data_IF_236161432640
#
_entry.id   IF_236161432640
#
_cell.length_a   1.000
_cell.length_b   1.000
_cell.length_c   1.000
_cell.angle_alpha   90.00
_cell.angle_beta   90.00
_cell.angle_gamma   90.00
#
_symmetry.space_group_name_H-M   'P 1'
#
loop_
_entity.id
_entity.type
_entity.pdbx_description
1 polymer ?
#
# COMPACT_ATOMS: atom_id res chain seq x y z
N UNK A 1 26.50 -8.37 8.66
CA UNK A 1 26.14 -8.49 9.96
C UNK A 1 24.68 -8.74 9.72
N UNK A 2 24.36 -10.25 10.07
CA UNK A 2 22.90 -10.64 10.33
C UNK A 2 21.77 -9.89 10.65
N UNK A 3 21.11 -9.04 10.57
CA UNK A 3 19.88 -8.55 10.65
C UNK A 3 18.66 -10.07 11.42
N UNK A 4 18.68 -10.27 12.54
CA UNK A 4 17.79 -11.22 12.34
C UNK A 4 16.66 -11.23 12.65
N UNK A 5 16.07 -9.88 13.16
CA UNK A 5 14.31 -9.12 13.00
C UNK A 5 14.28 -9.33 11.24
N UNK A 6 12.86 -9.72 10.96
CA UNK A 6 12.43 -9.91 9.79
C UNK A 6 10.46 -9.79 9.93
N UNK A 7 9.91 -8.68 8.67
CA UNK A 7 9.03 -8.47 8.64
C UNK A 7 8.04 -8.76 7.29
N UNK A 8 8.00 -9.92 7.37
CA UNK A 8 7.44 -10.70 6.06
C UNK A 8 5.91 -10.08 5.49
N UNK A 9 6.08 -9.84 4.41
CA UNK A 9 4.87 -9.46 3.87
C UNK A 9 4.35 -9.80 2.60
N UNK A 10 2.90 -10.21 2.36
CA UNK A 10 1.90 -10.82 1.78
C UNK A 10 1.53 -10.26 0.86
N UNK A 11 2.00 -9.47 -0.15
CA UNK A 11 1.21 -8.88 -1.23
C UNK A 11 0.06 -9.41 -1.81
N UNK A 12 -0.32 -10.54 -2.15
CA UNK A 12 -1.39 -11.23 -2.54
C UNK A 12 -2.61 -11.06 -1.89
N UNK A 13 -2.39 -10.54 -0.26
CA UNK A 13 -3.23 -10.58 0.83
C UNK A 13 -3.52 -9.44 0.34
N UNK A 14 -3.05 -8.26 0.29
CA UNK A 14 -2.92 -6.53 -0.28
C UNK A 14 -4.13 -6.61 -1.29
N UNK A 15 -3.87 -7.67 -2.11
CA UNK A 15 -5.35 -7.24 -3.48
C UNK A 15 -5.98 -7.89 -3.15
N UNK A 16 -6.53 -9.07 -2.29
CA UNK A 16 -7.22 -10.16 -2.04
C UNK A 16 -8.58 -8.26 -1.48
N UNK A 17 -7.64 -7.67 -0.25
CA UNK A 17 -8.52 -6.81 0.71
C UNK A 17 -8.62 -5.51 -0.49
N UNK A 18 -8.15 -5.24 -0.96
CA UNK A 18 -8.28 -4.37 -2.26
C UNK A 18 -9.88 -4.61 -3.19
N UNK A 19 -9.79 -6.25 -3.14
CA UNK A 19 -11.06 -6.62 -4.32
C UNK A 19 -12.19 -7.02 -3.10
N UNK A 20 -11.98 -7.31 -1.99
CA UNK A 20 -12.88 -7.39 -0.43
C UNK A 20 -13.58 -5.98 -0.40
N UNK A 21 -13.17 -4.62 -0.88
CA UNK A 21 -13.30 -3.26 -0.52
C UNK A 21 -14.02 -3.18 -2.05
N UNK A 22 -13.69 -3.28 -3.00
CA UNK A 22 -14.33 -3.04 -3.95
C UNK A 22 -15.53 -3.89 -4.60
N UNK A 23 -15.45 -5.25 -3.99
CA UNK A 23 -17.02 -6.04 -3.98
C UNK A 23 -17.52 -5.67 -3.09
N UNK A 24 -17.39 -4.62 -1.97
CA UNK A 24 -18.03 -4.14 -0.88
C UNK A 24 -18.95 -2.83 -1.10
N UNK A 25 -18.33 -2.39 -2.74
CA UNK A 25 -18.58 -0.71 -2.69
C UNK A 25 -17.93 -0.92 -3.98
N UNK A 26 -18.99 -0.85 -5.43
CA UNK A 26 -18.13 -1.69 -6.57
C UNK A 26 -18.68 0.28 -7.17
N UNK A 27 -19.52 1.16 -6.55
CA UNK A 27 -19.56 2.33 -7.26
C UNK A 27 -18.72 3.71 -6.66
N UNK A 28 -18.23 2.86 -5.38
CA UNK A 28 -17.46 3.84 -4.99
C UNK A 28 -16.12 4.03 -5.41
N UNK A 29 -15.51 5.46 -5.25
CA UNK A 29 -13.97 5.78 -5.97
C UNK A 29 -12.97 4.79 -4.43
N UNK A 30 -12.47 3.99 -4.49
CA UNK A 30 -11.18 3.45 -3.36
C UNK A 30 -9.95 4.32 -3.31
N UNK A 31 -9.48 4.97 -2.22
CA UNK A 31 -8.87 5.50 -1.83
C UNK A 31 -7.50 4.44 -1.19
N UNK A 32 -6.51 4.77 -1.52
CA UNK A 32 -5.26 3.40 -0.71
C UNK A 32 -4.96 4.74 0.34
N UNK A 33 -4.79 4.76 1.69
CA UNK A 33 -4.74 5.68 2.54
C UNK A 33 -3.16 4.99 2.70
N UNK A 34 -2.02 5.87 2.86
CA UNK A 34 -0.82 5.08 2.94
C UNK A 34 0.11 6.11 4.14
N UNK A 35 0.42 5.78 5.12
CA UNK A 35 0.94 6.99 6.25
C UNK A 35 2.23 6.47 6.91
N UNK A 36 2.84 6.80 7.49
CA UNK A 36 4.18 6.86 8.13
C UNK A 36 5.11 5.27 7.59
N UNK A 37 5.55 5.34 5.64
CA UNK A 37 5.90 4.36 5.24
C UNK A 37 5.17 3.38 4.60
N UNK A 38 3.88 3.48 4.39
CA UNK A 38 2.44 2.28 4.11
C UNK A 38 1.98 1.78 5.54
N UNK A 39 2.16 1.84 6.63
CA UNK A 39 1.85 2.08 8.13
C UNK A 39 3.34 0.79 8.61
N UNK A 40 4.38 1.32 8.23
CA UNK A 40 5.53 0.65 8.03
C UNK A 40 5.95 -0.86 7.25
N UNK A 41 5.06 -0.86 6.09
CA UNK A 41 5.10 -1.98 5.52
C UNK A 41 5.80 -1.62 4.12
N UNK A 42 6.02 -0.30 3.84
CA UNK A 42 7.18 -0.14 3.03
C UNK A 42 6.25 0.63 1.45
N UNK A 43 6.27 1.73 1.13
CA UNK A 43 5.40 2.32 0.48
C UNK A 43 6.00 1.58 -1.15
N UNK A 44 7.59 1.21 -1.38
CA UNK A 44 7.70 0.66 -2.71
C UNK A 44 7.13 -0.57 -2.69
N UNK A 45 6.88 -1.21 -1.81
CA UNK A 45 6.37 -2.87 -2.19
C UNK A 45 4.73 -3.24 -2.02
N UNK A 46 4.42 -1.90 -1.50
CA UNK A 46 2.83 -2.25 -1.74
C UNK A 46 2.00 -1.27 -2.48
N UNK A 47 3.12 -0.29 -3.41
CA UNK A 47 2.63 0.48 -4.10
C UNK A 47 1.44 -0.58 -5.28
N UNK A 48 2.85 -0.78 -6.06
CA UNK A 48 2.19 -2.09 -7.02
C UNK A 48 1.12 -3.47 -6.61
N UNK A 49 1.05 -3.25 -5.34
CA UNK A 49 -0.23 -4.68 -5.03
C UNK A 49 -1.34 -3.69 -4.89
N UNK A 50 -1.22 -2.39 -4.38
CA UNK A 50 -2.67 -1.48 -4.33
C UNK A 50 -2.66 -0.75 -5.75
N UNK A 51 -2.31 -0.90 -6.86
CA UNK A 51 -2.64 -0.65 -7.83
C UNK A 51 -3.42 -0.25 -8.35
N UNK A 52 -4.67 -1.49 -8.32
CA UNK A 52 -6.35 -1.18 -8.73
C UNK A 52 -7.34 -0.25 -7.98
N UNK A 53 -6.41 0.64 -6.54
CA UNK A 53 -7.18 1.86 -5.85
C UNK A 53 -7.26 3.07 -7.13
N UNK A 54 -8.48 3.84 -7.29
CA UNK A 54 -8.74 5.01 -8.06
C UNK A 54 -7.79 6.30 -7.38
N UNK A 55 -6.76 6.35 -6.06
CA UNK A 55 -6.11 7.20 -5.43
C UNK A 55 -5.28 6.64 -4.49
N UNK A 56 -4.45 7.69 -4.21
CA UNK A 56 -3.72 6.75 -3.10
C UNK A 56 -3.70 8.35 -2.00
N UNK A 57 -4.26 8.35 -0.85
CA UNK A 57 -4.13 9.12 0.01
C UNK A 57 -2.69 9.38 1.04
N UNK A 58 -2.21 10.37 1.18
CA UNK A 58 -0.98 10.31 1.95
C UNK A 58 -0.93 11.45 3.14
N UNK A 59 -0.39 12.01 4.06
CA UNK A 59 -0.43 12.82 4.96
C UNK A 59 0.89 13.98 4.84
N UNK A 60 1.81 13.29 4.46
CA UNK A 60 2.83 14.49 3.82
C UNK A 60 3.54 13.97 2.31
N UNK A 61 3.60 14.64 1.64
CA UNK A 61 5.16 14.51 0.41
C UNK A 61 5.75 14.80 1.39
N UNK A 62 6.62 13.77 1.68
CA UNK A 62 8.11 13.58 1.92
C UNK A 62 8.46 12.91 0.76
N UNK A 63 9.29 14.35 0.02
CA UNK A 63 9.74 13.87 -1.18
C UNK A 63 10.21 12.86 -1.68
N UNK A 64 9.20 12.74 -2.98
CA UNK A 64 9.35 11.66 -3.64
C UNK A 64 10.69 11.09 -4.54
N UNK A 65 11.68 10.66 -3.56
CA UNK A 65 12.90 9.71 -4.33
C UNK A 65 12.91 8.48 -4.06
N UNK A 66 11.78 7.71 -3.95
CA UNK A 66 11.48 6.07 -3.44
C UNK A 66 11.25 5.95 -5.35
N UNK A 67 11.15 6.60 -5.97
CA UNK A 67 11.38 6.57 -7.72
C UNK A 67 11.86 6.62 -8.67
N UNK A 68 13.65 6.62 -8.53
CA UNK A 68 14.78 6.56 -8.97
C UNK A 68 15.00 5.03 -9.39
#
# INVERSE_FOLDING_TARGET
MTRPIQASLDLQVMKQNLSIVRRAAPEARVWSVVKANAYGHGIERVWNALSGTDGFAMLNLERGDYLA
#
